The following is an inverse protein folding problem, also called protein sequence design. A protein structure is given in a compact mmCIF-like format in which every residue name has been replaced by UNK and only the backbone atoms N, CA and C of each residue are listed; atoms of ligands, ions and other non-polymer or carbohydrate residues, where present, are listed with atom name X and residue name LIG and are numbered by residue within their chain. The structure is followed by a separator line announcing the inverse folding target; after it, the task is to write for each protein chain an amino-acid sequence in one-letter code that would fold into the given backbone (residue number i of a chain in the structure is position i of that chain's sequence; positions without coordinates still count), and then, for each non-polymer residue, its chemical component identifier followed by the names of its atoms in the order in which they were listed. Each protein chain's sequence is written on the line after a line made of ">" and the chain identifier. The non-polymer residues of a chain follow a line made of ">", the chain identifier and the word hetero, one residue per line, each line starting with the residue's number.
data_IF_412078937915
#
_entry.id   IF_412078937915
#
_cell.length_a   1.000
_cell.length_b   1.000
_cell.length_c   1.000
_cell.angle_alpha   90.00
_cell.angle_beta   90.00
_cell.angle_gamma   90.00
#
_symmetry.space_group_name_H-M   'P 1'
#
loop_
_entity.id
_entity.type
_entity.pdbx_description
1 polymer ?
#
# COMPACT_ATOMS: atom_id res chain seq x y z
N UNK A 1 17.22 -4.42 -9.70
CA UNK A 1 15.40 -3.82 -9.04
C UNK A 1 14.76 -4.49 -9.26
N UNK A 2 14.07 -5.68 -8.42
CA UNK A 2 12.87 -6.58 -9.36
C UNK A 2 11.74 -6.29 -8.59
N UNK A 3 10.41 -6.37 -9.25
CA UNK A 3 9.43 -6.48 -8.85
C UNK A 3 8.69 -7.89 -8.91
N UNK A 4 7.59 -8.28 -8.12
CA UNK A 4 7.14 -9.32 -7.98
C UNK A 4 5.78 -9.18 -6.95
N UNK A 5 4.91 -10.84 -7.26
CA UNK A 5 3.99 -10.80 -6.25
C UNK A 5 4.08 -10.73 -5.09
N UNK A 6 3.47 -10.17 -4.36
CA UNK A 6 3.81 -10.25 -2.64
C UNK A 6 3.05 -12.28 -2.29
N UNK A 7 4.05 -12.60 -1.32
CA UNK A 7 3.31 -14.31 -0.75
C UNK A 7 3.86 -13.69 0.87
N UNK A 8 2.48 -13.37 0.77
CA UNK A 8 1.94 -12.59 2.47
C UNK A 8 2.75 -13.57 3.87
N UNK A 9 2.78 -15.11 3.24
CA UNK A 9 2.99 -15.97 4.18
C UNK A 9 4.72 -15.67 4.60
N UNK A 10 5.34 -15.32 3.69
CA UNK A 10 7.03 -14.99 3.77
C UNK A 10 7.50 -13.32 4.23
N UNK A 11 6.70 -12.99 3.43
CA UNK A 11 6.78 -11.39 3.16
C UNK A 11 6.16 -10.34 4.13
N UNK A 12 4.96 -10.84 4.93
CA UNK A 12 4.53 -10.46 6.17
C UNK A 12 5.49 -9.66 6.84
N UNK A 13 6.30 -10.26 7.54
CA UNK A 13 7.36 -9.69 8.38
C UNK A 13 7.99 -8.67 8.05
N UNK A 14 8.55 -8.24 6.87
CA UNK A 14 8.85 -6.78 5.98
C UNK A 14 7.93 -5.59 5.87
N UNK A 15 6.57 -6.12 6.03
CA UNK A 15 5.85 -5.25 5.86
C UNK A 15 5.43 -4.70 7.59
N UNK A 16 5.60 -5.53 8.33
CA UNK A 16 5.19 -4.91 9.94
C UNK A 16 6.56 -4.80 10.10
N UNK A 17 7.67 -4.87 9.94
CA UNK A 17 9.17 -4.33 10.16
C UNK A 17 8.79 -2.65 9.72
N UNK A 18 8.42 -2.59 8.40
CA UNK A 18 8.70 -1.08 7.52
C UNK A 18 7.75 -0.63 8.30
N UNK A 19 6.30 -0.77 8.47
CA UNK A 19 5.46 0.40 9.48
C UNK A 19 5.63 0.04 10.30
N UNK A 20 6.27 -0.06 11.56
CA UNK A 20 6.92 0.11 12.55
C UNK A 20 7.99 1.64 12.21
N UNK A 21 9.02 1.23 11.43
CA UNK A 21 10.20 2.63 10.98
C UNK A 21 9.05 3.78 10.89
N UNK A 22 7.79 3.58 10.45
CA UNK A 22 7.15 4.98 10.34
C UNK A 22 6.21 5.36 11.30
N UNK A 23 6.28 4.59 12.66
CA UNK A 23 5.37 4.72 13.72
C UNK A 23 3.91 4.25 13.07
N UNK A 24 3.86 3.84 12.23
CA UNK A 24 2.48 3.08 11.76
C UNK A 24 1.72 2.08 12.03
N UNK A 25 0.65 2.01 12.31
CA UNK A 25 -0.55 0.95 12.99
C UNK A 25 0.02 -0.33 12.15
N UNK A 26 -0.11 -1.39 12.64
CA UNK A 26 0.08 -2.83 11.73
C UNK A 26 -1.17 -3.38 11.52
N UNK A 27 -1.27 -3.48 10.31
CA UNK A 27 -2.27 -3.83 9.66
C UNK A 27 -2.43 -5.84 10.10
N UNK A 28 -3.72 -6.50 10.49
CA UNK A 28 -3.77 -7.56 10.55
C UNK A 28 -3.15 -8.68 9.13
N UNK A 29 -2.44 -9.20 9.16
CA UNK A 29 -2.33 -10.08 7.74
C UNK A 29 -4.03 -10.57 6.87
N UNK A 30 -4.95 -10.89 7.74
CA UNK A 30 -5.88 -11.61 7.21
C UNK A 30 -7.07 -10.35 6.74
N UNK A 31 -6.31 -9.38 6.92
CA UNK A 31 -6.97 -8.17 6.85
C UNK A 31 -6.95 -7.73 4.96
N UNK A 32 -5.39 -8.01 5.03
CA UNK A 32 -4.57 -7.98 3.59
C UNK A 32 -5.06 -7.96 2.48
N UNK A 33 -5.28 -7.38 1.18
CA UNK A 33 -5.03 -8.27 0.05
C UNK A 33 -4.35 -9.44 -0.51
N UNK A 34 -5.03 -10.59 -0.92
CA UNK A 34 -3.94 -11.50 -1.97
C UNK A 34 -3.41 -10.88 -2.78
N UNK A 35 -3.50 -10.12 -3.50
CA UNK A 35 -2.46 -9.59 -4.35
C UNK A 35 -1.82 -7.86 -3.87
N UNK A 36 -0.87 -8.08 -4.46
CA UNK A 36 0.04 -6.85 -4.19
C UNK A 36 1.77 -6.83 -4.82
N UNK A 37 2.46 -6.09 -4.65
CA UNK A 37 3.70 -5.99 -5.54
C UNK A 37 4.66 -6.27 -4.04
N UNK A 38 5.91 -7.05 -4.14
CA UNK A 38 7.53 -6.08 -3.04
C UNK A 38 8.20 -6.07 -5.01
N UNK A 39 8.70 -5.31 -4.05
CA UNK A 39 10.00 -4.55 -5.01
C UNK A 39 11.35 -5.09 -4.03
N UNK A 40 12.70 -5.85 -4.73
CA UNK A 40 13.80 -6.15 -3.93
C UNK A 40 15.17 -6.11 -4.80
N UNK A 41 15.72 -5.26 -3.84
CA UNK A 41 17.28 -5.05 -4.33
C UNK A 41 17.58 -6.64 -3.93
N UNK A 42 18.90 -6.83 -3.02
CA UNK A 42 19.02 -8.19 -2.75
C UNK A 42 18.16 -8.70 -1.71
N UNK A 43 17.08 -7.99 -1.05
CA UNK A 43 15.83 -7.97 -0.16
C UNK A 43 14.86 -7.33 -0.59
N UNK A 44 13.75 -7.85 -0.23
CA UNK A 44 12.57 -6.67 0.05
C UNK A 44 13.11 -5.09 0.07
N UNK A 45 12.14 -4.30 -0.53
CA UNK A 45 12.76 -2.80 0.68
C UNK A 45 11.30 -1.85 0.14
N UNK A 46 10.36 -2.55 -0.59
CA UNK A 46 8.92 -1.91 -0.86
C UNK A 46 7.83 -2.65 -1.08
N UNK A 47 7.02 -2.28 -0.85
CA UNK A 47 5.44 -3.32 -1.13
C UNK A 47 4.24 -2.36 -1.26
N UNK A 48 3.37 -2.48 -1.97
CA UNK A 48 2.17 -2.05 -1.99
C UNK A 48 1.39 -3.35 -2.37
N UNK A 49 0.22 -2.96 -1.78
CA UNK A 49 -1.55 -4.03 -2.61
C UNK A 49 -2.57 -3.58 -2.86
N UNK A 50 -3.47 -4.37 -3.34
CA UNK A 50 -4.23 -3.94 -4.54
C UNK A 50 -5.60 -5.04 -3.98
N UNK A 51 -6.43 -3.78 -3.41
CA UNK A 51 -8.10 -4.87 -3.38
C UNK A 51 -8.29 -4.41 -5.04
N UNK A 52 -8.76 -5.93 -5.32
CA UNK A 52 -9.78 -6.07 -6.38
C UNK A 52 -10.95 -6.46 -6.02
N UNK A 53 -11.77 -5.65 -6.05
CA UNK A 53 -13.44 -5.38 -5.81
C UNK A 53 -14.04 -6.24 -6.89
N UNK A 54 -14.34 -7.57 -6.05
CA UNK A 54 -15.31 -8.66 -7.03
C UNK A 54 -16.21 -8.28 -7.89
N UNK A 55 -16.51 -8.62 -8.67
CA UNK A 55 -17.54 -8.43 -10.04
C UNK A 55 -17.66 -6.74 -10.30
N UNK A 56 -16.92 -5.94 -10.39
CA UNK A 56 -16.89 -4.62 -10.39
C UNK A 56 -15.65 -4.46 -11.14
N UNK A 57 -15.15 -3.29 -11.73
CA UNK A 57 -14.27 -2.80 -12.37
C UNK A 57 -13.39 -1.46 -11.55
N UNK A 58 -13.44 -1.82 -10.60
CA UNK A 58 -12.96 -1.05 -9.07
C UNK A 58 -11.68 -1.79 -8.65
N UNK A 59 -11.03 -0.75 -8.22
CA UNK A 59 -10.04 -1.56 -7.71
C UNK A 59 -8.76 -0.38 -6.62
N UNK A 60 -8.43 -0.71 -5.32
CA UNK A 60 -7.88 -0.26 -4.99
C UNK A 60 -6.70 -0.26 -4.00
N UNK A 61 -5.90 0.60 -4.04
CA UNK A 61 -4.19 0.63 -4.17
C UNK A 61 -4.20 1.00 -2.64
N UNK A 62 -3.64 -0.19 -1.82
CA UNK A 62 -3.39 0.55 -0.19
C UNK A 62 -1.59 -0.12 0.32
N UNK A 63 -1.96 0.35 1.22
CA UNK A 63 -0.27 -0.06 2.22
C UNK A 63 0.75 0.01 0.92
N UNK A 64 1.04 1.17 0.47
CA UNK A 64 2.23 1.30 -0.30
C UNK A 64 3.24 2.11 0.98
N UNK A 65 4.37 1.01 1.17
CA UNK A 65 5.12 1.48 2.31
C UNK A 65 6.50 1.39 1.32
N UNK A 66 8.10 1.94 1.90
CA UNK A 66 9.05 1.39 1.37
C UNK A 66 10.24 1.53 3.17
N UNK A 67 11.03 0.74 2.53
CA UNK A 67 11.81 0.59 3.95
C UNK A 67 12.87 1.93 4.04
N UNK A 68 12.67 2.53 5.53
CA UNK A 68 12.90 3.79 5.14
C UNK A 68 14.93 3.90 5.87
N UNK A 69 15.50 2.78 5.62
CA UNK A 69 16.80 2.76 5.44
C UNK A 69 17.48 2.83 4.67
N UNK A 70 16.72 2.45 3.40
CA UNK A 70 17.83 2.72 1.97
C UNK A 70 17.46 4.24 1.94
N UNK A 71 18.61 4.51 0.71
CA UNK A 71 18.97 5.85 0.56
C UNK A 71 17.69 6.30 -0.15
N UNK A 72 17.54 7.96 -0.39
CA UNK A 72 16.27 8.42 -1.14
C UNK A 72 15.95 8.39 -2.97
N UNK A 73 17.50 7.99 -3.21
CA UNK A 73 17.11 7.81 -4.90
C UNK A 73 16.76 5.73 -4.89
N UNK A 74 17.23 5.47 -4.26
CA UNK A 74 16.64 3.96 -4.45
C UNK A 74 15.41 3.72 -3.89
N UNK A 75 14.99 4.87 -2.44
CA UNK A 75 13.98 4.79 -2.46
C UNK A 75 12.16 5.12 -3.64
N UNK A 76 12.70 6.21 -4.28
CA UNK A 76 12.14 6.91 -5.24
C UNK A 76 11.79 6.33 -6.25
N UNK A 77 12.76 5.50 -6.57
CA UNK A 77 13.14 4.63 -7.64
C UNK A 77 12.16 3.06 -7.24
N UNK A 78 12.51 2.35 -6.24
CA UNK A 78 11.98 1.54 -5.72
C UNK A 78 9.91 1.47 -5.68
N UNK A 79 9.24 2.74 -5.36
CA UNK A 79 8.37 3.47 -5.23
C UNK A 79 7.38 3.70 -6.74
N UNK A 80 8.40 4.00 -7.47
CA UNK A 80 7.84 4.10 -9.04
C UNK A 80 7.49 3.24 -9.45
N UNK A 81 8.76 1.72 -9.50
CA UNK A 81 8.40 0.58 -9.90
C UNK A 81 6.59 -0.05 -9.30
N UNK A 82 7.19 0.16 -7.45
CA UNK A 82 5.75 -0.92 -7.32
C UNK A 82 4.90 -0.49 -7.95
N UNK A 83 4.45 0.87 -7.60
CA UNK A 83 3.12 1.99 -8.30
C UNK A 83 2.38 1.52 -9.29
N UNK A 84 3.94 1.56 -10.49
CA UNK A 84 3.63 1.03 -11.96
C UNK A 84 2.88 -0.25 -12.33
N UNK A 85 4.18 -1.53 -11.33
CA UNK A 85 3.50 -2.45 -11.30
C UNK A 85 1.56 -3.11 -11.10
N UNK A 86 1.45 -1.87 -9.63
CA UNK A 86 0.21 -2.32 -9.45
C UNK A 86 -0.74 -1.79 -10.56
N UNK A 87 -0.71 -0.69 -11.03
CA UNK A 87 -0.71 -0.33 -11.94
C UNK A 87 -1.13 -1.14 -13.13
N UNK A 88 -0.42 -2.08 -13.32
CA UNK A 88 -0.15 -2.93 -14.50
C UNK A 88 -1.26 -4.44 -13.69
N UNK A 89 -0.84 -4.48 -12.58
CA UNK A 89 -1.88 -5.52 -12.05
C UNK A 89 -3.28 -5.44 -12.70
N UNK A 90 -3.75 -3.97 -12.11
CA UNK A 90 -4.96 -3.57 -12.08
C UNK A 90 -5.57 -3.67 -13.86
N UNK A 91 -4.73 -2.86 -14.54
CA UNK A 91 -4.67 -3.17 -16.20
C UNK A 91 -5.43 -4.77 -16.01
N UNK A 92 -4.11 -5.34 -16.12
CA UNK A 92 -4.50 -7.00 -16.15
C UNK A 92 -5.57 -7.78 -15.68
N UNK A 93 -5.88 -6.98 -14.84
CA UNK A 93 -7.45 -7.32 -14.14
C UNK A 93 -8.44 -6.60 -14.72
N UNK A 94 -9.01 -5.97 -15.57
CA UNK A 94 -9.73 -4.94 -16.22
C UNK A 94 -10.38 -4.14 -15.41
N UNK A 95 -9.27 -3.62 -14.56
CA UNK A 95 -10.11 -2.25 -13.79
C UNK A 95 -9.95 -1.00 -14.37
N UNK A 96 -11.19 -0.26 -14.01
CA UNK A 96 -11.49 0.70 -15.07
C UNK A 96 -10.99 2.07 -13.62
N UNK A 97 -10.79 1.66 -12.62
CA UNK A 97 -11.52 2.97 -11.83
C UNK A 97 -10.06 2.50 -10.63
N UNK A 98 -8.80 2.87 -10.58
CA UNK A 98 -7.82 2.14 -9.21
C UNK A 98 -8.17 4.02 -8.87
N UNK A 99 -8.24 3.31 -6.97
CA UNK A 99 -8.40 4.29 -6.22
C UNK A 99 -7.66 4.37 -5.23
N UNK A 100 -6.94 5.34 -4.58
CA UNK A 100 -6.51 5.04 -3.18
C UNK A 100 -6.67 6.37 -2.36
N UNK A 101 -5.77 6.35 -1.02
CA UNK A 101 -5.82 7.55 -0.22
C UNK A 101 -4.94 7.22 0.14
N UNK A 102 -4.39 8.25 0.40
CA UNK A 102 -3.02 8.47 1.78
C UNK A 102 -2.33 10.09 2.57
N UNK A 103 -2.72 9.88 3.56
CA UNK A 103 -2.38 11.64 4.16
C UNK A 103 -0.88 11.99 3.90
N UNK A 104 -0.19 11.23 3.65
CA UNK A 104 1.33 11.06 3.21
C UNK A 104 1.31 12.01 1.78
N UNK A 105 1.80 13.60 2.17
CA UNK A 105 2.37 14.53 1.02
C UNK A 105 3.31 14.13 0.54
N UNK A 106 4.30 13.40 0.38
CA UNK A 106 5.30 12.43 -0.36
C UNK A 106 4.81 11.80 -1.21
N UNK A 107 3.57 10.97 -0.87
CA UNK A 107 3.17 9.71 -2.13
C UNK A 107 1.86 10.96 -2.74
N UNK A 108 1.33 11.69 -1.93
CA UNK A 108 0.52 12.74 -2.86
C UNK A 108 1.36 13.17 -4.19
N UNK A 109 2.07 13.89 -3.65
CA UNK A 109 2.97 14.40 -4.58
C UNK A 109 3.33 13.52 -5.98
N UNK A 110 3.76 12.21 -5.39
CA UNK A 110 4.41 11.38 -6.46
C UNK A 110 3.32 10.87 -7.32
N UNK A 111 1.77 10.60 -6.75
CA UNK A 111 1.17 10.08 -7.27
C UNK A 111 0.65 11.20 -9.00
N UNK A 112 0.10 12.18 -8.73
CA UNK A 112 -0.03 12.89 -9.70
C UNK A 112 1.33 13.53 -10.03
N UNK A 113 2.43 13.54 -10.04
CA UNK A 113 3.40 13.81 -10.40
C UNK A 113 4.14 12.53 -11.78
N UNK A 114 4.04 11.43 -11.21
CA UNK A 114 4.50 10.63 -11.72
C UNK A 114 3.59 9.44 -12.22
N UNK A 115 2.38 9.46 -11.81
CA UNK A 115 1.77 8.22 -11.94
C UNK A 115 0.37 8.51 -12.75
N UNK A 116 -0.57 9.80 -12.91
CA UNK A 116 -0.97 10.27 -13.74
C UNK A 116 -2.72 10.35 -13.50
N UNK A 117 -2.46 9.71 -11.96
CA UNK A 117 -3.40 10.45 -10.69
C UNK A 117 -4.22 11.38 -10.94
N UNK A 118 -5.16 11.14 -10.25
CA UNK A 118 -6.19 13.23 -10.36
C UNK A 118 -6.60 12.77 -8.69
N UNK A 119 -6.64 14.22 -8.32
CA UNK A 119 -7.32 14.17 -7.26
C UNK A 119 -8.59 14.40 -7.53
N UNK A 120 -9.11 13.70 -6.33
CA UNK A 120 -10.61 13.40 -5.91
C UNK A 120 -10.96 14.48 -5.31
N UNK A 121 -10.81 14.04 -3.94
CA UNK A 121 -11.16 14.32 -2.96
C UNK A 121 -10.13 14.81 -1.90
N UNK A 122 -9.85 16.14 -1.19
CA UNK A 122 -9.44 16.52 -1.10
C UNK A 122 -8.99 16.75 0.75
N UNK A 123 -10.09 16.54 1.11
CA UNK A 123 -10.66 16.91 2.70
C UNK A 123 -11.40 15.68 3.27
N UNK A 124 -10.84 14.29 3.89
CA UNK A 124 -11.64 13.07 3.69
C UNK A 124 -11.09 12.70 5.20
N UNK A 125 -11.90 11.96 6.29
CA UNK A 125 -11.30 11.29 7.39
C UNK A 125 -11.59 9.46 6.83
N UNK A 126 -10.86 8.52 7.57
CA UNK A 126 -11.18 7.12 7.70
C UNK A 126 -11.98 6.77 8.31
N UNK A 127 -12.71 5.57 8.73
CA UNK A 127 -13.38 5.55 9.76
C UNK A 127 -13.08 4.07 9.32
N UNK A 128 -12.84 3.80 10.65
CA UNK A 128 -12.70 1.84 10.89
C UNK A 128 -13.79 1.30 11.88
N UNK A 129 -14.34 0.28 11.48
CA UNK A 129 -14.57 -0.71 12.51
C UNK A 129 -14.38 -2.14 12.92
N UNK A 130 -13.99 -2.66 13.76
CA UNK A 130 -13.39 -3.73 13.62
C UNK A 130 -14.89 -4.49 14.36
N UNK A 131 -15.18 -5.63 13.82
CA UNK A 131 -16.00 -6.59 13.88
C UNK A 131 -16.23 -8.25 14.30
N UNK A 132 -14.52 -7.71 14.85
CA UNK A 132 -14.44 -9.38 15.80
C UNK A 132 -14.55 -8.95 17.27
N UNK A 133 -15.37 -7.65 17.66
CA UNK A 133 -15.84 -7.54 19.28
C UNK A 133 -14.39 -7.46 20.18
N UNK A 134 -13.21 -7.35 19.49
CA UNK A 134 -12.17 -5.80 19.85
C UNK A 134 -12.83 -4.60 19.87
N UNK A 135 -12.41 -3.69 20.90
CA UNK A 135 -12.51 -2.34 20.86
C UNK A 135 -11.97 -1.16 20.03
N UNK A 136 -12.06 -0.41 18.94
CA UNK A 136 -11.38 0.07 18.58
C UNK A 136 -10.04 0.55 19.01
N UNK A 137 -9.81 1.13 19.86
CA UNK A 137 -8.22 1.20 20.53
C UNK A 137 -7.98 0.03 20.68
N UNK A 138 -7.99 -0.80 20.73
CA UNK A 138 -6.77 -2.29 20.68
C UNK A 138 -6.61 -2.44 19.02
N UNK A 139 -6.79 -2.01 18.19
CA UNK A 139 -6.42 -2.58 16.83
C UNK A 139 -4.86 -2.16 17.13
N UNK A 140 -4.12 -2.43 16.44
CA UNK A 140 -2.41 -2.42 16.49
C UNK A 140 -2.35 -1.22 15.30
N UNK A 141 -3.13 -1.36 13.68
CA UNK A 141 -3.10 -0.27 13.18
C UNK A 141 -3.86 1.32 13.45
N UNK A 142 -4.81 1.40 13.95
CA UNK A 142 -5.22 2.61 14.39
C UNK A 142 -4.19 2.85 15.43
N UNK A 143 -4.22 4.02 15.20
CA UNK A 143 -3.45 4.90 16.05
C UNK A 143 -4.18 6.20 16.72
N UNK A 144 -4.58 7.05 17.38
CA UNK A 144 -4.64 8.04 18.10
C UNK A 144 -5.64 8.51 16.86
N UNK A 145 -6.63 8.18 16.97
CA UNK A 145 -8.15 9.17 16.33
C UNK A 145 -7.96 10.54 17.12
#
# INVERSE_FOLDING_TARGET
>A
MQARKWKLETDYKYLVEWWKQYDFGIVPKECLPPDGIIVSLDKPICAAGIYLCNGTKFGFMEWVVVDKKIGLKTAHNALNLCIEEIIQMAKDNNIRLLYTVTAQEALQKRYTKYHGMEVGEKSSMTFVKDLSNKQYKDLDFVKDA
#
